data_IF_265786367524
#
_entry.id   IF_265786367524
#
_cell.length_a   1.000
_cell.length_b   1.000
_cell.length_c   1.000
_cell.angle_alpha   90.00
_cell.angle_beta   90.00
_cell.angle_gamma   90.00
#
_symmetry.space_group_name_H-M   'P 1'
#
loop_
_entity.id
_entity.type
_entity.pdbx_description
1 polymer ?
#
# COMPACT_ATOMS: atom_id res chain seq x y z
N UNK A 1 -20.15 -9.42 -23.81
CA UNK A 1 -20.39 -9.88 -22.13
C UNK A 1 -19.05 -9.13 -21.55
N UNK A 2 -19.60 -8.78 -20.37
CA UNK A 2 -18.39 -7.72 -19.58
C UNK A 2 -17.20 -8.67 -19.13
N UNK A 3 -16.01 -7.92 -20.04
CA UNK A 3 -15.13 -8.99 -19.08
C UNK A 3 -14.19 -8.91 -17.55
N UNK A 4 -15.15 -8.11 -17.15
CA UNK A 4 -15.23 -7.66 -15.54
C UNK A 4 -15.31 -9.09 -14.42
N UNK A 5 -14.50 -8.59 -13.82
CA UNK A 5 -14.87 -9.77 -12.13
C UNK A 5 -16.21 -8.95 -11.84
N UNK A 6 -17.07 -9.80 -11.00
CA UNK A 6 -18.34 -9.46 -10.13
C UNK A 6 -17.61 -8.07 -9.51
N UNK A 7 -16.81 -8.61 -8.61
CA UNK A 7 -16.08 -7.50 -7.58
C UNK A 7 -15.86 -6.04 -8.42
N UNK A 8 -14.90 -5.96 -9.57
CA UNK A 8 -14.59 -4.96 -10.02
C UNK A 8 -16.54 -3.99 -10.76
N UNK A 9 -17.45 -4.87 -11.28
CA UNK A 9 -18.62 -4.42 -11.44
C UNK A 9 -19.47 -3.87 -10.14
N UNK A 10 -19.47 -4.10 -8.74
CA UNK A 10 -19.69 -3.19 -7.47
C UNK A 10 -18.94 -2.40 -7.27
N UNK A 11 -17.87 -2.10 -7.71
CA UNK A 11 -16.83 -0.80 -7.51
C UNK A 11 -17.28 0.08 -8.66
N UNK A 12 -17.84 0.02 -9.86
CA UNK A 12 -18.00 0.70 -10.86
C UNK A 12 -19.33 1.49 -10.65
N UNK A 13 -20.28 0.51 -9.79
CA UNK A 13 -21.29 1.01 -9.23
C UNK A 13 -21.68 1.81 -8.20
N UNK A 14 -20.67 1.55 -7.59
CA UNK A 14 -20.19 2.26 -6.12
C UNK A 14 -19.96 3.76 -6.84
N UNK A 15 -18.94 4.05 -7.53
CA UNK A 15 -18.16 4.58 -7.93
C UNK A 15 -19.33 5.54 -9.01
N UNK A 16 -20.73 5.03 -9.88
CA UNK A 16 -21.24 5.99 -11.26
C UNK A 16 -22.53 6.09 -9.65
N UNK A 17 -22.63 6.04 -8.84
CA UNK A 17 -23.82 5.87 -7.47
C UNK A 17 -23.50 7.05 -6.60
N UNK A 18 -22.18 7.48 -6.56
CA UNK A 18 -21.29 8.49 -5.97
C UNK A 18 -21.34 10.00 -7.22
N UNK A 19 -21.79 9.47 -8.14
CA UNK A 19 -22.11 10.71 -9.19
C UNK A 19 -20.85 10.78 -10.23
N UNK A 20 -20.08 9.94 -9.89
CA UNK A 20 -18.59 10.53 -10.97
C UNK A 20 -18.90 10.04 -12.19
N UNK A 21 -18.40 10.61 -12.71
CA UNK A 21 -18.53 10.33 -14.79
C UNK A 21 -17.07 9.52 -14.32
N UNK A 22 -17.59 7.93 -14.87
CA UNK A 22 -16.53 6.67 -15.29
C UNK A 22 -16.96 6.06 -16.47
N UNK A 23 -15.92 5.52 -17.24
CA UNK A 23 -16.73 4.59 -18.98
C UNK A 23 -16.33 3.40 -18.78
N UNK A 24 -17.21 2.44 -18.24
CA UNK A 24 -17.21 1.37 -17.53
C UNK A 24 -15.85 0.15 -18.49
N UNK A 25 -16.22 0.39 -19.67
CA UNK A 25 -15.86 -0.18 -21.06
C UNK A 25 -14.18 -0.07 -20.90
N UNK A 26 -13.80 0.85 -20.03
CA UNK A 26 -12.53 1.42 -20.42
C UNK A 26 -12.16 1.06 -18.90
N UNK A 27 -12.06 0.89 -18.18
CA UNK A 27 -12.23 0.76 -16.98
C UNK A 27 -10.94 -0.97 -17.14
N UNK A 28 -9.65 -0.79 -16.78
CA UNK A 28 -9.02 -1.31 -16.55
C UNK A 28 -8.94 -2.52 -15.63
N UNK A 29 -9.15 -1.74 -14.32
CA UNK A 29 -8.93 -1.61 -13.00
C UNK A 29 -9.61 -1.17 -11.98
N UNK A 30 -10.51 -1.22 -11.07
CA UNK A 30 -11.12 -0.74 -10.21
C UNK A 30 -11.39 -1.47 -8.85
N UNK A 31 -10.80 -0.89 -7.55
CA UNK A 31 -10.75 -1.45 -6.00
C UNK A 31 -11.51 -0.46 -4.98
N UNK A 32 -11.88 -1.30 -4.33
CA UNK A 32 -12.36 -0.39 -2.86
C UNK A 32 -10.56 0.08 -1.98
N UNK A 33 -10.67 0.80 -1.79
CA UNK A 33 -9.57 1.49 -0.93
C UNK A 33 -9.91 0.83 1.04
N UNK A 34 -8.97 0.10 1.32
CA UNK A 34 -9.44 0.00 3.18
C UNK A 34 -9.20 0.66 3.85
N UNK A 35 -9.63 0.87 4.53
CA UNK A 35 -9.63 2.28 6.01
C UNK A 35 -7.80 2.02 6.24
N UNK A 36 -7.47 0.74 6.09
CA UNK A 36 -6.31 0.90 7.31
C UNK A 36 -5.55 1.82 6.18
N UNK A 37 -5.51 1.99 4.33
CA UNK A 37 -4.95 2.25 3.05
C UNK A 37 -4.19 3.67 4.18
N UNK A 38 -2.84 4.23 3.83
CA UNK A 38 -1.92 4.74 4.18
C UNK A 38 -2.16 5.89 2.97
N UNK A 39 -2.92 5.68 1.91
CA UNK A 39 -2.86 6.91 0.78
C UNK A 39 -3.71 8.13 0.95
N UNK A 40 -3.04 9.19 0.68
CA UNK A 40 -3.71 10.53 1.08
C UNK A 40 -5.02 11.07 0.92
N UNK A 41 -5.38 11.63 1.39
CA UNK A 41 -6.72 12.04 0.30
C UNK A 41 -6.47 13.04 -0.76
N UNK A 42 -6.72 12.80 -2.22
CA UNK A 42 -6.40 13.41 -3.33
C UNK A 42 -6.69 14.84 -3.20
N UNK A 43 -6.11 15.90 -3.24
CA UNK A 43 -6.39 17.36 -3.87
C UNK A 43 -7.78 17.91 -4.24
N UNK A 44 -8.80 18.17 -3.46
CA UNK A 44 -10.49 18.77 -4.48
C UNK A 44 -10.96 17.84 -3.81
N UNK A 45 -10.77 16.41 -3.12
CA UNK A 45 -11.68 15.84 -2.94
C UNK A 45 -12.18 16.17 -1.62
N UNK A 46 -13.82 15.48 -1.14
CA UNK A 46 -14.41 16.46 0.07
C UNK A 46 -14.05 15.35 1.48
N UNK A 47 -13.05 14.49 0.87
CA UNK A 47 -12.81 13.19 2.35
C UNK A 47 -12.02 12.22 1.34
N UNK A 48 -12.15 11.01 2.31
CA UNK A 48 -11.17 10.00 2.14
C UNK A 48 -12.49 9.60 0.94
N UNK A 49 -11.40 9.07 0.16
CA UNK A 49 -12.31 8.12 -1.13
C UNK A 49 -12.14 6.55 -1.26
N UNK A 50 -13.40 6.10 -0.75
CA UNK A 50 -13.62 4.43 -0.45
C UNK A 50 -13.12 3.57 -1.71
N UNK A 51 -13.47 4.37 -3.46
CA UNK A 51 -13.34 3.44 -4.69
C UNK A 51 -11.72 4.10 -5.06
N UNK A 52 -11.36 3.61 -5.75
CA UNK A 52 -10.08 4.00 -6.86
C UNK A 52 -10.43 3.34 -8.44
N UNK A 53 -9.93 3.95 -9.32
CA UNK A 53 -10.30 3.06 -10.88
C UNK A 53 -9.26 3.88 -11.83
N UNK A 54 -8.90 2.44 -12.13
CA UNK A 54 -8.02 3.29 -13.54
C UNK A 54 -8.87 2.79 -14.93
N UNK A 55 -8.46 3.81 -15.97
CA UNK A 55 -8.87 3.35 -17.05
C UNK A 55 -7.70 3.33 -18.16
N UNK A 56 -8.23 2.75 -19.17
CA UNK A 56 -7.04 2.59 -20.57
C UNK A 56 -6.35 4.15 -20.67
N UNK A 57 -7.37 5.15 -20.74
CA UNK A 57 -7.00 6.70 -20.34
C UNK A 57 -6.41 7.12 -22.07
N UNK A 58 -5.40 7.60 -21.99
CA UNK A 58 -5.09 8.42 -23.43
C UNK A 58 -3.81 8.61 -23.05
N UNK A 59 -2.97 9.92 -24.11
CA UNK A 59 -1.56 10.17 -23.52
C UNK A 59 -0.92 11.13 -22.74
N UNK A 60 -2.18 11.42 -21.41
CA UNK A 60 -2.62 12.09 -20.38
C UNK A 60 -3.23 11.98 -19.75
N UNK A 61 -3.09 11.01 -19.20
CA UNK A 61 -4.18 9.79 -18.43
C UNK A 61 -4.45 8.62 -18.13
N UNK A 62 -4.41 7.56 -17.30
CA UNK A 62 -4.94 6.44 -17.44
C UNK A 62 -3.25 5.60 -17.91
N UNK A 63 -4.20 4.32 -18.09
CA UNK A 63 -3.28 3.21 -18.12
C UNK A 63 -2.08 3.75 -19.58
N UNK A 64 -2.56 4.06 -20.71
CA UNK A 64 -1.79 4.86 -22.01
C UNK A 64 -0.52 5.78 -21.74
N UNK A 65 -0.51 6.82 -20.36
CA UNK A 65 0.19 7.54 -19.88
C UNK A 65 1.09 7.23 -19.46
N UNK A 66 1.05 5.94 -18.94
CA UNK A 66 2.00 5.07 -17.87
C UNK A 66 2.68 4.23 -18.67
N UNK A 67 2.42 3.58 -20.08
CA UNK A 67 2.90 2.87 -20.79
C UNK A 67 3.53 3.15 -21.97
N UNK A 68 2.68 4.12 -22.51
CA UNK A 68 3.33 4.37 -24.32
C UNK A 68 3.94 5.50 -24.62
N UNK A 69 4.16 6.55 -23.48
CA UNK A 69 5.54 7.29 -23.48
C UNK A 69 6.95 6.88 -23.83
N UNK A 70 7.42 6.89 -24.21
CA UNK A 70 8.96 6.24 -24.59
C UNK A 70 9.99 6.75 -23.06
N UNK A 71 9.64 7.92 -22.36
CA UNK A 71 10.49 8.36 -21.08
C UNK A 71 9.51 7.16 -19.92
N UNK A 72 8.36 7.33 -20.04
CA UNK A 72 7.69 6.14 -18.91
C UNK A 72 8.08 4.94 -18.69
N UNK A 73 8.11 4.48 -20.27
CA UNK A 73 8.41 2.93 -20.09
C UNK A 73 9.76 2.60 -19.81
N UNK A 74 11.04 3.53 -20.10
CA UNK A 74 12.39 3.17 -20.02
C UNK A 74 12.50 3.78 -18.23
N UNK A 75 11.71 3.71 -17.95
CA UNK A 75 11.85 4.88 -16.44
C UNK A 75 11.14 3.48 -15.42
N UNK A 76 10.19 2.52 -16.18
CA UNK A 76 9.71 1.41 -15.50
C UNK A 76 10.91 0.18 -15.69
N UNK A 77 11.21 0.31 -16.94
CA UNK A 77 12.31 -1.01 -17.36
C UNK A 77 13.69 -0.27 -16.11
N UNK A 78 13.91 0.75 -16.22
CA UNK A 78 15.13 1.24 -14.97
C UNK A 78 15.12 0.66 -13.68
N UNK A 79 13.72 0.14 -13.25
CA UNK A 79 13.32 -0.61 -12.21
C UNK A 79 13.03 -1.90 -12.15
N UNK A 80 13.04 -2.45 -13.27
CA UNK A 80 12.87 -4.04 -13.30
C UNK A 80 11.55 -4.42 -13.57
N UNK A 81 10.74 -3.57 -14.18
CA UNK A 81 9.29 -3.51 -15.20
C UNK A 81 9.52 -3.80 -16.82
N UNK A 82 9.62 -4.95 -17.40
CA UNK A 82 9.92 -5.08 -18.94
C UNK A 82 8.83 -4.50 -19.69
N UNK A 83 8.99 -3.91 -20.64
CA UNK A 83 8.20 -2.89 -21.54
C UNK A 83 6.44 -4.08 -22.06
N UNK A 84 6.84 -5.49 -22.21
CA UNK A 84 6.05 -6.23 -22.54
C UNK A 84 4.93 -6.67 -21.43
N UNK A 85 5.58 -6.36 -19.91
CA UNK A 85 4.89 -6.60 -18.75
C UNK A 85 3.90 -5.36 -17.98
N UNK A 86 4.43 -4.36 -18.69
CA UNK A 86 3.86 -3.23 -17.70
C UNK A 86 2.46 -2.72 -18.26
N UNK A 87 1.83 -3.22 -18.83
CA UNK A 87 0.00 -3.09 -19.06
C UNK A 87 -0.34 -3.97 -17.91
N UNK A 88 0.34 -5.14 -17.94
CA UNK A 88 -0.30 -6.26 -16.44
C UNK A 88 -0.35 -5.60 -15.38
N UNK A 89 1.63 -5.54 -15.41
CA UNK A 89 1.99 -5.25 -13.52
C UNK A 89 1.59 -3.86 -13.25
N UNK A 90 1.41 -2.52 -14.06
CA UNK A 90 1.12 -1.36 -13.43
C UNK A 90 -0.01 -1.09 -13.11
N UNK A 91 -1.17 -1.85 -13.28
CA UNK A 91 -2.17 -2.45 -12.95
C UNK A 91 -2.74 -2.36 -11.25
N UNK A 92 -1.65 -3.44 -11.36
CA UNK A 92 -1.44 -4.22 -9.92
C UNK A 92 -0.84 -3.56 -9.23
N UNK A 93 0.69 -3.05 -9.30
CA UNK A 93 1.20 -2.40 -8.64
C UNK A 93 0.58 -0.81 -8.13
N UNK A 94 0.02 -0.45 -8.70
CA UNK A 94 -1.17 0.78 -8.25
C UNK A 94 -2.04 0.61 -7.27
N UNK A 95 -2.39 -0.79 -7.34
CA UNK A 95 -3.82 -0.91 -6.63
C UNK A 95 -2.88 -1.45 -4.86
N UNK A 96 -2.17 -2.69 -5.18
CA UNK A 96 -1.18 -2.21 -3.91
C UNK A 96 -0.49 -0.89 -3.30
N UNK A 97 -0.12 -0.46 -3.99
CA UNK A 97 0.23 1.23 -3.55
C UNK A 97 -0.55 1.78 -3.17
N UNK A 98 -2.02 1.83 -3.61
CA UNK A 98 -3.07 2.31 -2.71
C UNK A 98 -3.57 1.86 -1.58
N UNK A 99 -3.25 0.72 -1.64
CA UNK A 99 -4.00 -0.25 -0.58
C UNK A 99 -3.64 -0.82 0.21
N UNK A 100 -2.45 -1.01 0.75
CA UNK A 100 -1.54 -1.63 1.32
C UNK A 100 0.21 -0.72 1.58
N UNK A 101 0.27 -0.03 0.42
CA UNK A 101 1.65 0.90 0.40
C UNK A 101 1.77 1.89 1.57
N UNK A 102 2.81 2.22 1.77
CA UNK A 102 2.94 3.37 3.04
C UNK A 102 3.37 4.71 2.41
N UNK A 103 2.91 5.45 2.55
CA UNK A 103 3.16 7.02 2.04
C UNK A 103 4.51 7.81 2.97
N UNK A 104 5.11 8.37 1.83
CA UNK A 104 6.48 8.51 2.49
C UNK A 104 6.82 9.80 1.99
N UNK A 105 6.25 10.51 0.78
CA UNK A 105 6.48 11.91 0.40
C UNK A 105 5.33 12.20 -0.65
N UNK A 106 4.93 13.61 -0.47
CA UNK A 106 3.99 14.07 -1.44
C UNK A 106 5.15 15.03 -2.60
N UNK A 107 4.69 14.77 -3.75
CA UNK A 107 5.61 15.30 -4.64
C UNK A 107 4.83 16.19 -5.91
N UNK A 108 5.67 17.01 -6.94
CA UNK A 108 5.12 17.64 -8.05
C UNK A 108 4.01 19.30 -7.44
N UNK A 109 4.36 20.23 -8.53
CA UNK A 109 3.89 21.77 -8.17
C UNK A 109 2.19 21.98 -7.78
N UNK A 110 1.55 21.42 -7.64
CA UNK A 110 0.35 21.12 -6.85
C UNK A 110 -0.02 20.07 -5.93
N UNK A 111 1.42 19.66 -5.02
CA UNK A 111 1.50 19.13 -3.97
C UNK A 111 0.32 17.74 -4.22
N UNK A 112 0.06 16.76 -5.64
CA UNK A 112 -0.73 15.96 -6.01
C UNK A 112 -0.42 14.61 -6.65
N UNK A 113 1.05 14.03 -6.19
CA UNK A 113 1.43 13.15 -6.52
C UNK A 113 1.75 12.26 -4.95
N UNK A 114 1.43 11.41 -4.78
CA UNK A 114 1.63 10.65 -3.34
C UNK A 114 2.87 9.63 -4.02
N UNK A 115 3.90 9.68 -2.96
CA UNK A 115 4.77 8.51 -3.51
C UNK A 115 4.75 7.77 -2.10
N UNK A 116 4.43 6.34 -2.67
CA UNK A 116 4.00 5.36 -1.89
C UNK A 116 5.04 4.19 -2.31
N UNK A 117 5.05 4.13 -0.83
CA UNK A 117 6.41 2.85 -0.77
C UNK A 117 5.82 1.53 -0.64
N UNK A 118 5.99 0.68 -1.55
CA UNK A 118 5.08 -0.40 -1.58
C UNK A 118 5.78 -2.10 -1.87
N UNK A 119 5.41 -3.18 -1.19
CA UNK A 119 6.47 -4.50 -1.69
C UNK A 119 5.55 -5.19 -2.45
N UNK A 120 6.06 -5.34 -3.45
CA UNK A 120 5.16 -6.13 -4.87
C UNK A 120 6.74 -6.89 -5.24
N UNK A 121 6.19 -8.38 -5.91
CA UNK A 121 7.14 -9.31 -6.36
C UNK A 121 8.55 -9.54 -5.56
N UNK A 122 8.38 -9.83 -4.45
CA UNK A 122 9.82 -10.03 -3.58
C UNK A 122 10.73 -8.19 -3.45
N UNK A 123 9.65 -7.52 -4.00
CA UNK A 123 10.70 -6.14 -3.61
C UNK A 123 10.22 -4.86 -3.14
N UNK A 124 10.79 -3.86 -2.56
CA UNK A 124 10.26 -2.61 -2.37
C UNK A 124 10.51 -1.77 -3.68
N UNK A 125 9.01 -1.26 -3.65
CA UNK A 125 8.80 -0.53 -5.21
C UNK A 125 8.54 0.90 -4.36
N UNK A 126 9.09 2.51 -4.59
CA UNK A 126 8.64 3.34 -4.47
C UNK A 126 7.80 4.18 -5.79
N UNK A 127 6.73 4.51 -5.85
CA UNK A 127 5.83 5.32 -6.65
C UNK A 127 5.23 6.26 -6.20
N UNK A 128 4.83 7.05 -7.19
CA UNK A 128 4.57 8.30 -7.19
C UNK A 128 3.21 8.40 -8.00
N UNK A 129 1.88 8.37 -7.32
CA UNK A 129 0.72 8.26 -7.95
C UNK A 129 0.10 9.53 -8.14
N UNK A 130 -0.61 9.73 -8.77
CA UNK A 130 -1.87 11.27 -9.25
C UNK A 130 -3.24 10.06 -9.48
N UNK A 131 -3.94 10.72 -8.48
CA UNK A 131 -5.25 10.69 -8.19
C UNK A 131 -6.01 11.47 -8.18
N UNK A 132 -6.95 11.32 -9.04
CA UNK A 132 -7.97 12.84 -9.14
C UNK A 132 -8.77 12.49 -7.80
N UNK A 133 -9.90 13.94 -7.59
CA UNK A 133 -10.96 13.78 -6.40
C UNK A 133 -11.60 13.20 -6.47
N UNK A 134 -12.24 12.05 -7.86
CA UNK A 134 -13.35 10.81 -8.15
C UNK A 134 -12.80 9.70 -7.90
N UNK A 135 -11.19 9.54 -7.72
CA UNK A 135 -10.54 8.22 -7.57
C UNK A 135 -10.20 7.93 -8.97
N UNK A 136 -9.92 8.53 -10.06
CA UNK A 136 -9.12 8.07 -11.22
C UNK A 136 -7.80 8.05 -10.89
N UNK A 137 -7.20 7.53 -11.36
CA UNK A 137 -5.77 7.25 -11.39
C UNK A 137 -5.54 7.60 -12.87
N UNK A 138 -4.61 9.01 -12.51
CA UNK A 138 -4.25 10.13 -13.35
C UNK A 138 -3.27 9.34 -14.20
N UNK A 139 -1.96 8.63 -13.32
CA UNK A 139 -0.72 8.07 -13.57
C UNK A 139 -0.10 7.57 -12.44
N UNK A 140 1.17 6.95 -12.63
CA UNK A 140 1.93 6.57 -11.78
C UNK A 140 3.10 6.83 -12.57
N UNK A 141 4.39 6.77 -12.00
CA UNK A 141 5.70 6.69 -12.00
C UNK A 141 6.23 6.35 -10.72
N UNK A 142 7.86 5.42 -11.07
CA UNK A 142 8.91 4.40 -10.59
C UNK A 142 9.10 5.87 -10.09
N UNK A 143 9.85 5.79 -8.58
CA UNK A 143 10.85 6.93 -7.91
C UNK A 143 12.06 6.33 -7.51
N UNK A 144 13.64 6.39 -7.97
CA UNK A 144 14.80 6.06 -6.79
C UNK A 144 14.41 7.12 -5.74
N UNK A 145 15.21 6.43 -4.69
CA UNK A 145 15.42 7.03 -3.68
C UNK A 145 16.05 8.24 -3.48
N UNK A 146 17.26 8.95 -4.33
CA UNK A 146 17.71 10.04 -4.22
C UNK A 146 16.95 11.16 -5.51
N UNK A 147 15.73 10.47 -5.92
CA UNK A 147 14.67 11.36 -6.46
C UNK A 147 13.81 11.82 -5.56
N UNK A 148 13.56 11.34 -4.39
CA UNK A 148 12.30 11.30 -3.39
C UNK A 148 13.10 12.83 -2.60
N UNK A 149 12.37 14.01 -2.93
CA UNK A 149 12.50 15.41 -2.04
C UNK A 149 11.49 15.04 -1.30
N UNK A 150 12.15 15.02 0.13
CA UNK A 150 10.69 15.18 0.99
C UNK A 150 10.56 16.51 1.66
N UNK A 151 8.97 17.13 1.78
CA UNK A 151 9.03 18.28 2.39
C UNK A 151 8.82 18.02 3.63
N UNK A 152 8.78 19.13 5.44
CA UNK A 152 8.53 19.47 5.76
C UNK A 152 7.26 17.87 6.86
N UNK A 153 6.49 18.34 5.86
CA UNK A 153 5.20 16.97 6.50
C UNK A 153 5.46 15.87 5.74
N UNK A 154 6.56 15.40 5.19
CA UNK A 154 6.59 13.87 4.66
C UNK A 154 6.64 12.97 5.57
N UNK A 155 5.79 11.60 6.27
CA UNK A 155 6.51 10.89 6.71
C UNK A 155 8.33 10.44 6.72
N UNK A 156 8.35 10.26 5.51
CA UNK A 156 9.72 10.15 5.32
C UNK A 156 10.14 8.96 5.07
N UNK A 157 11.59 7.87 4.61
CA UNK A 157 11.44 7.32 4.04
C UNK A 157 11.29 5.91 5.01
N UNK A 158 10.91 4.54 5.04
CA UNK A 158 10.69 3.44 5.09
C UNK A 158 11.53 2.55 4.41
N UNK A 159 12.36 2.12 5.52
CA UNK A 159 13.66 1.40 5.14
C UNK A 159 12.88 -0.08 4.67
N UNK A 160 13.65 -0.46 3.46
CA UNK A 160 13.19 -1.54 2.87
C UNK A 160 13.25 -3.22 3.68
N UNK A 161 14.07 -3.02 4.81
CA UNK A 161 13.72 -3.88 5.70
C UNK A 161 12.50 -4.29 6.86
N UNK A 162 11.83 -2.92 6.99
CA UNK A 162 10.94 -2.57 7.27
C UNK A 162 9.47 -3.19 6.79
N UNK A 163 9.33 -2.25 4.90
CA UNK A 163 8.82 -2.94 3.99
C UNK A 163 8.44 -4.51 4.30
N UNK A 164 9.46 -4.95 3.90
CA UNK A 164 9.82 -6.37 3.78
C UNK A 164 9.00 -7.30 4.68
N UNK A 165 9.51 -6.71 6.23
CA UNK A 165 8.86 -7.30 7.21
C UNK A 165 7.10 -7.03 7.53
N UNK A 166 6.76 -5.83 7.64
CA UNK A 166 6.04 -5.63 7.08
C UNK A 166 5.06 -6.73 6.25
N UNK A 167 5.09 -6.98 5.04
CA UNK A 167 4.77 -7.67 4.04
C UNK A 167 4.78 -9.20 4.00
N UNK A 168 5.77 -9.90 4.27
CA UNK A 168 6.76 -11.27 4.63
C UNK A 168 6.46 -11.70 6.07
N UNK A 169 5.72 -11.11 7.03
CA UNK A 169 4.76 -11.59 7.98
C UNK A 169 3.54 -12.17 7.74
N UNK A 170 3.29 -13.31 8.45
CA UNK A 170 2.00 -14.29 7.69
C UNK A 170 1.00 -13.26 8.09
N UNK A 171 0.53 -12.27 7.33
CA UNK A 171 -0.62 -11.49 6.45
C UNK A 171 -1.68 -12.47 6.13
N UNK A 172 -2.18 -13.39 6.51
CA UNK A 172 -3.49 -14.26 6.35
C UNK A 172 -4.22 -14.22 7.75
N UNK A 173 -4.15 -13.69 8.16
CA UNK A 173 -5.35 -12.67 9.11
C UNK A 173 -5.68 -11.22 8.70
N UNK A 174 -6.95 -11.38 8.21
CA UNK A 174 -7.39 -10.26 8.35
C UNK A 174 -8.09 -9.02 9.18
N UNK A 175 -7.61 -9.27 10.51
CA UNK A 175 -7.69 -8.63 11.92
C UNK A 175 -6.43 -8.30 12.25
N UNK A 176 -6.03 -7.09 11.25
CA UNK A 176 -3.96 -6.28 11.95
C UNK A 176 -4.85 -5.94 13.35
N UNK A 177 -6.11 -5.82 14.28
CA UNK A 177 -6.37 -5.29 15.51
C UNK A 177 -6.15 -6.40 16.66
N UNK A 178 -7.01 -8.11 16.00
CA UNK A 178 -6.63 -8.87 17.07
C UNK A 178 -5.04 -8.94 17.21
N UNK A 179 -3.72 -9.33 16.29
CA UNK A 179 -2.71 -9.85 16.25
C UNK A 179 -2.03 -8.83 17.34
N UNK A 180 -2.64 -7.68 17.22
CA UNK A 180 -1.67 -6.46 18.64
C UNK A 180 -2.27 -6.88 19.86
N UNK A 181 -3.51 -6.91 20.19
CA UNK A 181 -3.99 -7.16 21.81
C UNK A 181 -3.75 -8.44 21.85
N UNK A 182 -3.70 -9.59 21.40
CA UNK A 182 -3.41 -10.89 21.71
C UNK A 182 -1.82 -11.21 21.84
N UNK A 183 -0.73 -10.20 21.67
CA UNK A 183 0.64 -9.83 21.94
C UNK A 183 0.81 -9.41 23.30
N UNK A 184 0.08 -7.86 23.11
CA UNK A 184 0.11 -7.22 24.33
C UNK A 184 -0.93 -7.88 25.71
N UNK A 185 -1.74 -8.94 25.08
CA UNK A 185 -2.13 -9.71 26.22
C UNK A 185 -0.89 -11.34 26.61
N UNK A 186 -0.40 -11.91 25.75
CA UNK A 186 0.58 -12.73 26.10
C UNK A 186 1.55 -11.95 26.96
N UNK A 187 2.22 -10.65 26.62
CA UNK A 187 2.84 -9.80 27.71
C UNK A 187 2.86 -9.62 28.51
N UNK A 188 1.96 -9.59 29.20
CA UNK A 188 1.18 -9.13 30.14
C UNK A 188 0.55 -10.89 31.58
N UNK A 189 0.63 -11.85 30.11
CA UNK A 189 0.90 -13.49 30.91
C UNK A 189 2.16 -13.40 31.34
N UNK A 190 3.19 -13.23 30.49
CA UNK A 190 4.74 -13.88 30.79
C UNK A 190 5.40 -13.24 31.95
N UNK A 191 4.43 -12.41 32.63
CA UNK A 191 5.01 -11.44 34.09
C UNK A 191 4.31 -12.47 35.02
N UNK A 192 5.09 -13.49 35.11
CA UNK A 192 4.56 -14.66 36.31
C UNK A 192 5.25 -14.03 37.75
N UNK A 193 4.64 -14.06 38.90
CA UNK A 193 4.92 -13.22 40.03
C UNK A 193 6.21 -13.68 40.62
N UNK A 194 7.49 -13.35 41.03
CA UNK A 194 8.40 -13.84 41.48
C UNK A 194 8.38 -14.75 42.84
N UNK A 195 8.76 -16.15 42.59
CA UNK A 195 8.75 -16.98 43.89
C UNK A 195 9.47 -17.08 44.73
N UNK A 196 9.31 -16.27 45.85
CA UNK A 196 10.40 -16.40 47.37
C UNK A 196 11.18 -18.02 47.33
N UNK A 197 12.64 -17.65 47.09
CA UNK A 197 13.43 -18.74 47.17
C UNK A 197 13.33 -19.40 48.74
N UNK A 198 12.84 -20.10 48.90
CA UNK A 198 13.15 -20.86 50.01
C UNK A 198 14.07 -21.41 50.95
N UNK A 199 15.29 -21.29 51.93
CA UNK A 199 15.88 -21.54 52.26
C UNK A 199 16.09 -23.32 52.93
N UNK A 200 16.74 -23.80 52.18
CA UNK A 200 17.21 -25.11 52.85
C UNK A 200 17.97 -24.85 54.04
N UNK A 201 17.73 -25.74 55.34
CA UNK A 201 18.20 -26.11 56.75
C UNK A 201 18.90 -27.19 56.42
N UNK A 202 20.34 -27.02 57.36
CA UNK A 202 21.30 -28.67 56.92
C UNK A 202 20.95 -29.15 58.38
N UNK A 203 20.34 -29.53 58.43
CA UNK A 203 20.12 -31.04 59.76
C UNK A 203 20.56 -32.64 58.98
N UNK A 204 20.99 -32.80 59.65
CA UNK A 204 21.18 -34.40 59.57
C UNK A 204 23.14 -35.12 59.31
N UNK A 205 23.64 -34.49 60.85
CA UNK A 205 24.74 -35.82 60.47
C UNK A 205 25.04 -35.61 61.83
N UNK A 206 24.29 -37.12 62.46
CA UNK A 206 24.87 -38.22 63.72
C UNK A 206 24.46 -39.54 63.38
N UNK A 207 25.49 -40.15 64.55
CA UNK A 207 25.11 -41.44 63.93
C UNK A 207 26.59 -41.71 63.52
N UNK A 208 27.30 -43.30 63.70
CA UNK A 208 27.64 -43.68 65.24
C UNK A 208 29.19 -44.03 64.56
#
# INVERSE_FOLDING_TARGET
>A
MSQHSEATKRVIRDIQKDGHKITPDNVVRAWHVPMTSDFPTPPGAAGRLPNMYLEKGDSRSGLIHMCDKPSKVTSWIGVGIPAEAQREKLPVLVEAATTAGRHIATQGRKNDRHVMSTYVEGRVMNTAITVANNGYIVGANPRSKSDIKFGPNDPGEVSSRTMQNLYSYPLNCPDRRCTDEAKKSQEMERKEPAVPKAKTSYLGRFFK
#
